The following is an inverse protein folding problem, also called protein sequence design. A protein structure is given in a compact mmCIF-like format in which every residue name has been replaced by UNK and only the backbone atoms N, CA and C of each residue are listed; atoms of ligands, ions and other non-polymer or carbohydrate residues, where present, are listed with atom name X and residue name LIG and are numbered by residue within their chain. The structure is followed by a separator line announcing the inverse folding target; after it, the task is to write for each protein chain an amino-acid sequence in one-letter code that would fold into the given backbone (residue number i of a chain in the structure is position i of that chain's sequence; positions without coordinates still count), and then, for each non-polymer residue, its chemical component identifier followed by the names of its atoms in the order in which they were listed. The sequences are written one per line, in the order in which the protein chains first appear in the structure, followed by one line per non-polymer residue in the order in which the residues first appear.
data_IF_358053357720
#
_entry.id   IF_358053357720
#
_cell.length_a   1.000
_cell.length_b   1.000
_cell.length_c   1.000
_cell.angle_alpha   90.00
_cell.angle_beta   90.00
_cell.angle_gamma   90.00
#
_symmetry.space_group_name_H-M   'P 1'
#
loop_
_entity.id
_entity.type
_entity.pdbx_description
1 polymer ?
#
# COMPACT_ATOMS: atom_id res chain seq x y z
N UNK A 1 -1.02 -6.61 9.79
CA UNK A 1 0.19 -6.02 9.50
C UNK A 1 1.17 -6.14 8.25
N UNK A 2 0.74 -4.96 7.11
CA UNK A 2 1.56 -5.64 5.87
C UNK A 2 1.67 -4.16 4.87
N UNK A 3 0.29 -3.41 4.68
CA UNK A 3 0.12 -2.56 3.61
C UNK A 3 0.71 -1.29 4.09
N UNK A 4 0.79 -0.66 5.51
CA UNK A 4 0.82 0.64 5.68
C UNK A 4 2.44 0.48 6.39
N UNK A 5 3.04 -0.50 6.26
CA UNK A 5 4.54 -0.49 6.56
C UNK A 5 5.04 -0.67 5.00
N UNK A 6 4.21 -1.35 4.12
CA UNK A 6 4.92 -0.92 2.58
C UNK A 6 4.56 0.49 2.09
N UNK A 7 3.77 0.59 2.81
CA UNK A 7 3.52 2.57 2.31
C UNK A 7 4.38 2.94 2.66
N UNK A 8 4.98 3.45 3.72
CA UNK A 8 5.60 3.90 4.36
C UNK A 8 6.98 3.50 3.75
N UNK A 9 7.60 1.93 3.41
CA UNK A 9 8.42 2.10 2.59
C UNK A 9 8.76 2.36 1.58
N UNK A 10 7.28 2.43 0.43
CA UNK A 10 7.54 3.01 -0.78
C UNK A 10 8.27 4.89 -0.50
N UNK A 11 7.59 5.26 0.62
CA UNK A 11 7.76 6.64 0.74
C UNK A 11 9.39 6.93 0.79
N UNK A 12 9.69 6.03 1.75
CA UNK A 12 11.35 5.95 2.36
C UNK A 12 11.82 5.88 1.00
N UNK A 13 11.58 5.09 0.25
CA UNK A 13 12.67 4.18 -0.50
C UNK A 13 13.14 5.74 -2.26
N UNK A 14 11.82 6.04 -2.25
CA UNK A 14 11.30 6.70 -3.09
C UNK A 14 11.41 8.25 -2.90
N UNK A 15 11.77 8.65 -1.55
CA UNK A 15 11.67 9.88 -1.12
C UNK A 15 10.70 10.63 -1.00
N UNK A 16 9.60 10.33 -2.07
CA UNK A 16 8.38 11.91 -2.25
C UNK A 16 7.07 10.31 -2.03
N UNK A 17 6.16 11.24 -1.59
CA UNK A 17 4.94 11.10 -1.38
C UNK A 17 3.95 11.20 -2.28
N UNK A 18 2.88 9.84 -2.56
CA UNK A 18 2.20 10.36 -3.49
C UNK A 18 0.82 11.44 -3.36
N UNK A 19 0.32 12.21 -4.03
CA UNK A 19 -0.60 13.03 -3.78
C UNK A 19 -1.70 12.65 -3.37
N UNK A 20 -2.00 11.25 -4.32
CA UNK A 20 -3.03 10.84 -3.45
C UNK A 20 -3.37 9.23 -3.72
N UNK A 21 -3.50 8.70 -3.08
CA UNK A 21 -4.06 6.78 -3.21
C UNK A 21 -5.07 6.61 -2.71
N UNK A 22 -5.89 5.79 -3.35
CA UNK A 22 -7.23 5.42 -3.13
C UNK A 22 -7.61 3.90 -2.97
N UNK A 23 -7.79 3.27 -2.45
CA UNK A 23 -7.67 1.90 -1.61
C UNK A 23 -9.94 1.81 -1.49
N UNK A 24 -10.26 0.48 -1.29
CA UNK A 24 -11.48 0.10 -0.67
C UNK A 24 -11.17 0.33 1.02
N UNK A 25 -12.26 0.44 1.28
CA UNK A 25 -12.93 0.61 2.97
C UNK A 25 -11.95 -0.83 3.74
N UNK A 26 -10.76 -1.04 3.71
CA UNK A 26 -10.46 -2.53 4.86
C UNK A 26 -10.12 -1.69 6.03
N UNK A 27 -9.88 -2.92 6.66
CA UNK A 27 -9.73 -2.37 8.25
C UNK A 27 -7.93 -1.92 8.17
N UNK A 28 -7.11 -2.56 7.29
CA UNK A 28 -5.62 -2.32 7.48
C UNK A 28 -5.68 -1.20 6.13
N UNK A 29 -6.29 -0.43 5.05
CA UNK A 29 -6.11 0.55 4.61
C UNK A 29 -6.28 1.95 5.03
N UNK A 30 -7.45 2.01 6.57
CA UNK A 30 -7.58 2.62 7.05
C UNK A 30 -6.26 3.59 7.87
N UNK A 31 -5.06 2.57 8.43
CA UNK A 31 -4.18 2.63 8.90
C UNK A 31 -3.30 3.54 7.59
N UNK A 32 -3.45 3.34 6.73
CA UNK A 32 -2.74 4.28 5.35
C UNK A 32 -3.38 5.50 5.13
N UNK A 33 -4.65 5.28 5.36
CA UNK A 33 -5.21 6.77 5.39
C UNK A 33 -4.86 7.90 6.38
N UNK A 34 -4.77 7.29 7.85
CA UNK A 34 -4.00 7.75 8.61
C UNK A 34 -2.70 8.90 8.65
N UNK A 35 -2.16 7.79 8.24
CA UNK A 35 -0.84 8.00 7.68
C UNK A 35 -0.20 8.91 6.48
N UNK A 36 -1.20 8.87 5.37
CA UNK A 36 -0.85 9.56 4.14
C UNK A 36 -1.75 10.82 4.64
N UNK A 37 -2.13 11.39 5.07
CA UNK A 37 -3.03 12.65 5.77
C UNK A 37 -1.70 13.17 7.13
N UNK A 38 -1.18 12.90 7.67
CA UNK A 38 -0.29 13.14 8.89
C UNK A 38 0.93 13.42 8.27
N UNK A 39 1.10 12.65 7.46
CA UNK A 39 3.02 13.08 6.28
C UNK A 39 2.27 14.56 5.36
N UNK A 40 1.07 14.40 4.82
CA UNK A 40 0.54 15.48 4.33
C UNK A 40 0.76 16.96 4.76
N UNK A 41 0.15 16.91 6.23
CA UNK A 41 -0.16 18.15 6.86
C UNK A 41 1.51 18.62 7.81
N UNK A 42 2.46 17.33 7.78
CA UNK A 42 3.32 17.92 8.69
C UNK A 42 4.19 18.16 7.11
N UNK A 43 4.62 17.58 5.93
CA UNK A 43 5.57 17.82 4.92
C UNK A 43 5.15 18.84 4.08
N UNK A 44 3.29 19.04 3.66
CA UNK A 44 2.84 19.95 2.76
C UNK A 44 1.72 20.62 3.45
N UNK A 45 2.10 21.72 4.18
CA UNK A 45 0.66 22.07 4.97
C UNK A 45 0.29 23.37 4.21
N UNK A 46 0.83 23.64 3.18
CA UNK A 46 0.35 24.24 1.97
C UNK A 46 -0.43 23.64 0.91
N UNK A 47 -0.75 22.51 0.74
CA UNK A 47 -0.89 21.98 0.08
C UNK A 47 -2.85 21.24 0.75
N UNK A 48 -3.88 22.11 -0.30
CA UNK A 48 -5.58 21.75 -0.36
C UNK A 48 -5.89 20.33 -0.47
N UNK A 49 -5.61 20.09 1.32
CA UNK A 49 -6.40 18.53 1.46
C UNK A 49 -7.44 18.06 1.06
N UNK A 50 -8.46 19.71 1.22
CA UNK A 50 -10.04 19.30 1.08
C UNK A 50 -10.13 18.91 -0.27
N UNK A 51 -9.25 19.96 -1.52
CA UNK A 51 -9.26 19.98 -2.63
C UNK A 51 -9.29 18.33 -3.76
N UNK A 52 -8.20 18.05 -3.04
CA UNK A 52 -7.09 17.07 -3.37
C UNK A 52 -6.84 16.26 -2.12
N UNK A 53 -7.69 15.29 -1.84
CA UNK A 53 -7.09 14.09 -0.18
C UNK A 53 -6.26 13.52 -0.25
N UNK A 54 -5.29 13.22 0.16
CA UNK A 54 -4.12 12.72 0.51
C UNK A 54 -4.35 10.56 0.49
N UNK A 55 -5.79 10.66 0.86
CA UNK A 55 -6.26 9.41 1.05
C UNK A 55 -7.85 9.35 0.59
N UNK A 56 -8.42 8.87 -0.43
CA UNK A 56 -9.90 8.64 -0.98
C UNK A 56 -10.45 6.65 -0.61
N UNK A 57 -11.10 6.73 -0.08
CA UNK A 57 -11.75 5.42 -0.39
C UNK A 57 -12.70 5.26 -1.12
N UNK A 58 -12.69 3.94 -1.77
CA UNK A 58 -13.33 3.44 -3.20
C UNK A 58 -14.10 2.51 -2.68
N UNK A 59 -15.91 2.49 -2.91
CA UNK A 59 -16.65 1.41 -2.44
C UNK A 59 -16.13 0.37 -3.28
N UNK A 60 -16.25 -1.13 -2.79
CA UNK A 60 -15.22 -2.20 -3.77
C UNK A 60 -16.32 -2.27 -4.86
N UNK A 61 -17.57 -1.90 -5.50
CA UNK A 61 -17.94 -1.85 -6.27
C UNK A 61 -18.00 -1.52 -7.55
N UNK A 62 -17.05 -0.52 -7.49
CA UNK A 62 -16.26 0.52 -8.37
C UNK A 62 -15.03 0.68 -8.34
N UNK A 63 -14.47 -0.15 -7.27
CA UNK A 63 -12.93 -1.49 -7.82
C UNK A 63 -13.02 -2.23 -9.01
N UNK A 64 -13.83 -2.22 -9.00
CA UNK A 64 -13.61 -3.63 -10.98
C UNK A 64 -12.19 -2.90 -11.59
N UNK A 65 -11.59 -2.09 -11.65
CA UNK A 65 -10.71 -1.71 -12.66
C UNK A 65 -9.23 -2.14 -11.88
N UNK A 66 -9.40 -2.20 -10.68
CA UNK A 66 -8.12 -2.53 -10.17
C UNK A 66 -8.39 -3.92 -9.78
N UNK A 67 -9.50 -4.60 -9.53
CA UNK A 67 -9.56 -6.02 -9.86
C UNK A 67 -9.67 -6.78 -10.89
N UNK A 68 -9.63 -6.22 -11.71
CA UNK A 68 -9.00 -6.26 -13.20
C UNK A 68 -7.47 -6.43 -13.25
N UNK A 69 -7.00 -5.85 -12.43
CA UNK A 69 -5.31 -5.29 -12.66
C UNK A 69 -4.80 -6.51 -11.69
N UNK A 70 -5.78 -7.23 -10.69
CA UNK A 70 -4.74 -8.51 -9.90
C UNK A 70 -4.67 -10.03 -11.13
N UNK A 71 -5.39 -10.44 -11.59
CA UNK A 71 -5.26 -10.67 -12.77
C UNK A 71 -4.07 -10.84 -13.39
N UNK A 72 -3.48 -9.95 -14.21
CA UNK A 72 -2.51 -9.53 -14.87
C UNK A 72 -0.96 -9.46 -14.03
N UNK A 73 -1.59 -8.83 -13.24
CA UNK A 73 -0.12 -9.05 -11.80
C UNK A 73 0.18 -10.27 -11.22
N UNK A 74 -0.71 -11.70 -11.07
CA UNK A 74 -0.84 -12.74 -11.05
C UNK A 74 -0.17 -13.75 -12.07
N UNK A 75 -0.61 -13.15 -13.04
CA UNK A 75 -0.30 -13.85 -14.50
C UNK A 75 1.40 -13.50 -14.45
N UNK A 76 1.96 -11.98 -13.89
CA UNK A 76 3.48 -12.18 -14.54
C UNK A 76 3.97 -12.24 -13.05
N UNK A 77 3.92 -12.01 -11.90
CA UNK A 77 4.70 -12.01 -10.41
C UNK A 77 4.23 -12.90 -9.85
N UNK A 78 2.75 -12.99 -9.83
CA UNK A 78 2.18 -14.33 -8.67
C UNK A 78 2.36 -15.98 -8.84
N UNK A 79 2.68 -16.20 -9.79
CA UNK A 79 3.07 -17.56 -10.36
C UNK A 79 4.54 -17.92 -9.56
N UNK A 80 5.16 -17.06 -9.54
CA UNK A 80 6.52 -16.77 -8.86
C UNK A 80 6.07 -16.98 -7.27
N UNK A 81 5.57 -16.65 -7.01
CA UNK A 81 5.62 -16.21 -5.37
C UNK A 81 4.95 -17.42 -4.84
N UNK A 82 4.18 -18.11 -5.23
CA UNK A 82 3.91 -19.27 -5.28
C UNK A 82 4.81 -20.62 -5.13
N UNK A 83 5.74 -20.33 -6.19
CA UNK A 83 7.15 -21.33 -5.97
C UNK A 83 7.76 -20.70 -4.77
N UNK A 84 8.16 -19.45 -4.58
CA UNK A 84 9.00 -19.07 -3.36
C UNK A 84 8.42 -19.50 -1.91
N UNK A 85 6.98 -19.91 -1.90
CA UNK A 85 6.38 -19.74 -0.63
C UNK A 85 6.51 -21.20 -0.47
N UNK A 86 6.60 -22.21 -1.05
CA UNK A 86 6.67 -23.73 -1.35
C UNK A 86 7.88 -24.14 -1.21
N UNK A 87 8.50 -23.17 -1.53
CA UNK A 87 10.49 -23.24 -1.17
C UNK A 87 10.76 -22.75 0.31
N UNK A 88 9.95 -22.29 0.81
CA UNK A 88 9.99 -21.33 2.07
C UNK A 88 11.25 -20.20 2.19
N UNK A 89 11.01 -19.49 1.23
CA UNK A 89 11.86 -18.77 1.09
C UNK A 89 11.11 -17.18 1.52
N UNK A 90 11.62 -16.26 1.81
CA UNK A 90 10.29 -14.83 2.38
C UNK A 90 9.52 -15.67 3.54
N UNK A 91 9.91 -16.30 4.41
CA UNK A 91 9.25 -16.53 5.41
C UNK A 91 9.61 -16.06 6.59
N UNK A 92 8.74 -15.29 7.42
CA UNK A 92 9.40 -14.88 8.41
C UNK A 92 10.21 -15.75 9.85
N UNK A 93 10.84 -15.35 9.60
CA UNK A 93 11.96 -16.10 11.56
C UNK A 93 12.06 -14.90 12.44
N UNK A 94 11.32 -15.32 13.86
CA UNK A 94 11.52 -14.67 14.61
C UNK A 94 12.99 -15.02 15.26
N UNK A 95 14.01 -15.85 14.63
CA UNK A 95 14.93 -16.05 14.81
C UNK A 95 16.27 -15.48 14.23
N UNK A 96 15.78 -15.05 13.46
CA UNK A 96 16.90 -14.19 11.88
C UNK A 96 17.08 -12.49 12.74
N UNK A 97 18.14 -12.79 13.32
CA UNK A 97 18.65 -10.99 14.05
C UNK A 97 18.60 -9.81 13.13
N UNK A 98 17.80 -10.27 11.53
CA UNK A 98 17.92 -9.15 10.45
C UNK A 98 16.87 -8.47 10.09
N UNK A 99 15.56 -9.05 10.65
CA UNK A 99 14.53 -8.20 10.63
C UNK A 99 13.90 -8.01 11.89
#
# INVERSE_FOLDING_TARGET
MSIAYLYLCTVENDGVMPLQMTTDCGSETTQVFGLANALCEEFAPEYDCDALPPHHFLCSVKNITIEHGWLCLQSQWGMNAKIWWEAGEGTYNPANAKH
#
